data_IF_572369525112
#
_entry.id   IF_572369525112
#
_cell.length_a   1.000
_cell.length_b   1.000
_cell.length_c   1.000
_cell.angle_alpha   90.00
_cell.angle_beta   90.00
_cell.angle_gamma   90.00
#
_symmetry.space_group_name_H-M   'P 1'
#
loop_
_entity.id
_entity.type
_entity.pdbx_description
1 polymer ?
#
# COMPACT_ATOMS: atom_id res chain seq x y z
N UNK A 1 -13.86 -20.04 -3.61
CA UNK A 1 -12.76 -20.30 -3.07
C UNK A 1 -11.93 -18.95 -2.56
N UNK A 2 -11.56 -18.60 -1.25
CA UNK A 2 -10.78 -17.70 -1.26
C UNK A 2 -9.93 -17.03 -1.84
N UNK A 3 -9.75 -15.72 -2.37
CA UNK A 3 -8.59 -15.22 -3.38
C UNK A 3 -7.34 -15.15 -2.70
N UNK A 4 -7.02 -15.29 -0.99
CA UNK A 4 -6.05 -15.42 -0.18
C UNK A 4 -5.36 -16.58 -0.06
N UNK A 5 -6.20 -17.93 -0.87
CA UNK A 5 -5.28 -19.12 -0.91
C UNK A 5 -4.59 -19.32 -2.42
N UNK A 6 -4.67 -18.09 -3.27
CA UNK A 6 -3.83 -17.79 -4.38
C UNK A 6 -2.54 -17.58 -4.16
N UNK A 7 -1.90 -17.94 -5.25
CA UNK A 7 -0.19 -17.44 -5.42
C UNK A 7 0.04 -16.43 -5.39
N UNK A 8 1.12 -16.10 -4.57
CA UNK A 8 1.47 -14.07 -4.04
C UNK A 8 1.18 -13.78 -5.51
N UNK A 9 1.27 -14.17 -6.88
CA UNK A 9 1.70 -13.14 -8.17
C UNK A 9 0.30 -13.07 -8.52
N UNK A 10 -0.50 -14.21 -8.54
CA UNK A 10 -2.04 -14.00 -8.71
C UNK A 10 -2.72 -13.22 -8.15
N UNK A 11 -2.90 -13.27 -6.36
CA UNK A 11 -3.16 -12.05 -5.64
C UNK A 11 -2.68 -10.51 -5.59
N UNK A 12 -1.25 -10.24 -6.47
CA UNK A 12 -0.33 -9.28 -6.93
C UNK A 12 -0.90 -8.71 -8.23
N UNK A 13 -1.33 -8.89 -8.77
CA UNK A 13 -2.06 -9.12 -10.20
C UNK A 13 -3.56 -8.62 -10.28
N UNK A 14 -4.29 -9.20 -9.68
CA UNK A 14 -5.75 -8.88 -8.82
C UNK A 14 -5.98 -7.46 -8.02
N UNK A 15 -4.92 -7.26 -7.17
CA UNK A 15 -5.02 -6.44 -6.52
C UNK A 15 -4.67 -4.75 -7.43
N UNK A 16 -3.69 -4.96 -8.48
CA UNK A 16 -3.20 -4.43 -9.18
C UNK A 16 -4.22 -3.84 -10.30
N UNK A 17 -4.77 -4.49 -10.72
CA UNK A 17 -5.62 -4.49 -11.94
C UNK A 17 -7.42 -4.44 -11.96
N UNK A 18 -7.56 -5.08 -10.65
CA UNK A 18 -9.03 -5.03 -10.58
C UNK A 18 -9.54 -3.91 -10.17
N UNK A 19 -10.88 -3.25 -10.10
CA UNK A 19 -11.44 -2.52 -9.90
C UNK A 19 -13.00 -2.83 -9.03
N UNK A 20 -13.03 -3.89 -8.82
CA UNK A 20 -14.12 -4.25 -7.80
C UNK A 20 -13.88 -4.44 -6.55
N UNK A 21 -14.74 -3.83 -5.36
CA UNK A 21 -14.74 -3.30 -4.26
C UNK A 21 -14.30 -4.88 -3.38
N UNK A 22 -15.24 -5.88 -4.11
CA UNK A 22 -15.32 -6.90 -2.79
C UNK A 22 -13.97 -7.71 -3.03
N UNK A 23 -13.12 -7.78 -4.30
CA UNK A 23 -12.21 -8.41 -4.39
C UNK A 23 -10.74 -8.11 -3.39
N UNK A 24 -11.24 -6.21 -3.42
CA UNK A 24 -10.29 -5.27 -2.87
C UNK A 24 -10.37 -5.38 -1.17
N UNK A 25 -11.45 -5.37 -0.72
CA UNK A 25 -11.65 -5.93 0.41
C UNK A 25 -11.75 -7.53 0.71
N UNK A 26 -11.48 -8.45 -0.10
CA UNK A 26 -10.50 -9.60 0.42
C UNK A 26 -9.29 -9.49 0.67
N UNK A 27 -8.37 -8.85 -0.61
CA UNK A 27 -6.90 -8.68 -0.37
C UNK A 27 -6.24 -7.82 0.09
N UNK A 28 -7.10 -6.70 1.09
CA UNK A 28 -6.51 -6.01 1.82
C UNK A 28 -6.32 -6.62 3.52
N UNK A 29 -6.64 -8.27 3.47
CA UNK A 29 -6.44 -8.90 4.82
C UNK A 29 -5.57 -9.82 3.98
N UNK A 30 -4.65 -9.97 2.85
CA UNK A 30 -3.69 -10.68 2.86
C UNK A 30 -2.29 -10.29 3.50
N UNK A 31 -2.06 -12.18 3.61
CA UNK A 31 -0.77 -12.22 4.56
C UNK A 31 0.16 -11.92 4.02
N UNK A 32 0.65 -11.07 2.51
CA UNK A 32 1.69 -10.53 1.84
C UNK A 32 1.77 -9.10 2.06
N UNK A 33 2.39 -8.70 2.56
CA UNK A 33 2.37 -7.33 2.88
C UNK A 33 2.18 -6.30 1.10
N UNK A 34 3.00 -7.56 0.19
CA UNK A 34 3.17 -6.66 -1.25
C UNK A 34 2.00 -7.04 -2.01
N UNK A 35 1.20 -7.79 -1.32
CA UNK A 35 -0.73 -7.65 -1.50
C UNK A 35 -1.32 -6.59 -1.21
N UNK A 36 -1.03 -6.41 0.12
CA UNK A 36 -1.72 -5.16 1.06
C UNK A 36 -1.49 -4.04 -0.04
N UNK A 37 -0.08 -3.59 0.16
CA UNK A 37 0.71 -2.05 -0.35
C UNK A 37 -0.51 -2.27 -1.86
N UNK A 38 0.28 -3.66 -2.83
CA UNK A 38 -0.79 -2.59 -4.32
C UNK A 38 -2.13 -2.54 -3.77
N UNK A 39 -3.15 -3.02 -2.94
CA UNK A 39 -4.64 -2.82 -2.87
C UNK A 39 -4.39 -1.52 -2.21
N UNK A 40 -3.69 -0.65 -1.40
CA UNK A 40 -3.14 0.80 -0.67
C UNK A 40 -3.40 1.70 -1.43
N UNK A 41 -2.66 1.17 -2.76
CA UNK A 41 -2.72 2.13 -4.00
C UNK A 41 -3.53 2.03 -5.08
N UNK A 42 -4.47 1.07 -5.29
CA UNK A 42 -5.12 0.98 -6.10
C UNK A 42 -6.32 2.21 -6.11
N UNK A 43 -6.75 2.83 -6.90
CA UNK A 43 -7.62 3.78 -6.85
C UNK A 43 -9.05 3.34 -7.15
N UNK A 44 -9.25 2.11 -6.98
CA UNK A 44 -10.89 1.70 -6.54
C UNK A 44 -11.15 1.63 -5.45
N UNK A 45 -10.19 1.29 -4.32
CA UNK A 45 -10.44 1.43 -3.00
C UNK A 45 -11.37 2.47 -2.56
N UNK A 46 -12.32 1.98 -1.90
CA UNK A 46 -12.83 3.04 -0.83
C UNK A 46 -12.72 3.20 0.42
N UNK A 47 -13.42 4.00 0.61
CA UNK A 47 -12.65 5.05 2.25
C UNK A 47 -12.03 3.70 3.81
N UNK A 48 -13.31 2.97 3.84
CA UNK A 48 -13.08 1.75 4.83
C UNK A 48 -12.00 0.44 4.78
N UNK A 49 -11.74 0.75 3.73
CA UNK A 49 -10.24 -0.25 2.90
C UNK A 49 -9.05 0.72 3.39
N UNK A 50 -9.47 2.03 2.92
CA UNK A 50 -8.11 2.81 3.05
C UNK A 50 -7.93 3.18 4.60
N UNK A 51 -8.72 3.12 4.94
CA UNK A 51 -8.76 3.51 6.66
C UNK A 51 -8.08 2.98 7.37
N UNK A 52 -8.57 0.93 6.96
CA UNK A 52 -7.74 -0.08 7.62
C UNK A 52 -6.40 -0.49 7.02
N UNK A 53 -5.87 -0.22 5.87
CA UNK A 53 -4.52 0.10 5.74
C UNK A 53 -3.62 1.27 6.24
N UNK A 54 -4.08 2.02 6.63
CA UNK A 54 -3.54 3.29 7.32
C UNK A 54 -3.06 2.27 8.68
N UNK A 55 -3.93 1.86 9.32
CA UNK A 55 -3.77 0.82 10.44
C UNK A 55 -2.61 -0.24 10.55
N UNK A 56 -2.27 0.03 8.94
CA UNK A 56 -1.94 -1.44 8.71
C UNK A 56 0.02 -1.41 10.12
N UNK A 57 0.10 -2.81 10.27
CA UNK A 57 1.33 -2.95 11.35
C UNK A 57 2.60 -2.79 9.98
N UNK A 58 2.46 -2.53 9.08
CA UNK A 58 3.61 -2.52 7.95
C UNK A 58 3.61 -1.15 7.14
N UNK A 59 5.02 -0.46 8.19
CA UNK A 59 5.06 0.86 7.54
C UNK A 59 4.78 1.63 5.95
N UNK A 60 5.24 0.43 5.16
CA UNK A 60 5.38 0.87 3.78
C UNK A 60 3.54 0.67 3.53
N UNK A 61 3.23 -0.22 4.16
CA UNK A 61 1.21 -0.51 3.52
C UNK A 61 0.92 0.75 3.73
N UNK A 62 0.92 1.03 5.28
CA UNK A 62 0.53 2.44 6.05
C UNK A 62 0.49 3.69 5.49
N UNK A 63 1.61 4.13 4.92
CA UNK A 63 1.54 5.40 4.27
C UNK A 63 1.34 5.23 3.18
N UNK A 64 1.39 3.87 2.20
CA UNK A 64 0.66 4.06 0.67
C UNK A 64 -0.78 4.69 0.63
N UNK A 65 -1.56 3.93 2.24
CA UNK A 65 -3.07 4.26 2.28
C UNK A 65 -3.11 5.71 2.67
N UNK A 66 -2.12 5.99 3.59
CA UNK A 66 -2.20 7.34 4.28
C UNK A 66 -2.36 8.58 2.82
N UNK A 67 -1.71 8.12 1.61
CA UNK A 67 -1.93 9.17 0.03
C UNK A 67 -2.82 8.98 -0.57
N UNK A 68 -3.95 8.07 -0.13
CA UNK A 68 -5.16 7.66 -0.90
C UNK A 68 -5.93 8.79 -0.95
N UNK A 69 -6.58 9.49 -1.68
CA UNK A 69 -7.72 10.25 -2.08
C UNK A 69 -8.96 9.93 -1.05
N UNK A 70 -8.81 8.87 -0.73
CA UNK A 70 -10.18 7.72 -0.20
C UNK A 70 -9.94 7.20 0.97
N UNK A 71 -8.72 7.77 1.51
CA UNK A 71 -9.01 8.20 3.15
C UNK A 71 -9.28 9.24 4.24
N UNK A 72 -10.25 8.69 5.50
CA UNK A 72 -10.95 9.67 6.00
C UNK A 72 -10.49 9.61 7.39
N UNK A 73 -9.17 8.99 7.45
CA UNK A 73 -8.51 9.20 8.98
C UNK A 73 -7.06 9.27 8.37
N UNK A 74 -6.54 10.07 9.36
CA UNK A 74 -5.04 10.36 8.88
C UNK A 74 -4.47 9.27 10.44
N UNK A 75 -3.08 9.19 9.79
CA UNK A 75 -1.70 8.43 10.73
C UNK A 75 -0.23 9.74 10.38
N UNK A 76 0.00 9.85 11.57
CA UNK A 76 1.18 10.51 11.63
C UNK A 76 2.39 9.04 11.62
N UNK A 77 3.15 9.65 10.87
CA UNK A 77 4.56 8.72 11.49
C UNK A 77 5.70 9.37 11.68
N UNK A 78 6.10 9.10 13.31
CA UNK A 78 7.23 10.23 14.24
C UNK A 78 8.38 9.42 13.93
N UNK A 79 8.61 8.28 12.70
CA UNK A 79 10.07 7.87 12.39
C UNK A 79 10.53 8.28 11.26
N UNK A 80 11.66 8.53 10.83
CA UNK A 80 12.69 9.12 9.33
C UNK A 80 11.64 7.68 8.35
N UNK A 81 11.27 8.05 8.13
CA UNK A 81 10.66 6.73 6.60
C UNK A 81 11.67 6.66 5.60
N UNK A 82 12.02 4.86 5.51
CA UNK A 82 12.77 4.91 4.31
C UNK A 82 12.87 4.54 2.86
N UNK A 83 13.52 4.74 2.16
CA UNK A 83 13.61 4.99 0.70
C UNK A 83 12.28 3.72 0.17
N UNK A 84 12.21 2.31 1.16
CA UNK A 84 11.84 1.59 0.75
C UNK A 84 9.89 2.13 1.02
N UNK A 85 9.53 2.83 2.11
CA UNK A 85 8.58 3.15 2.53
C UNK A 85 7.96 4.19 1.11
N UNK A 86 8.85 4.94 1.10
CA UNK A 86 8.48 6.18 -0.06
C UNK A 86 8.77 5.65 -1.86
N UNK A 87 8.68 4.54 -1.89
CA UNK A 87 9.06 3.79 -2.97
C UNK A 87 8.13 3.61 -4.08
N UNK A 88 7.85 3.96 -5.41
CA UNK A 88 6.61 4.57 -6.10
C UNK A 88 7.05 3.00 -7.16
N UNK A 89 8.09 2.45 -6.93
CA UNK A 89 8.22 0.62 -7.76
C UNK A 89 6.90 -0.24 -7.47
N UNK A 90 6.71 -0.77 -8.06
CA UNK A 90 5.32 -1.81 -8.27
C UNK A 90 5.83 -3.08 -7.08
N UNK A 91 4.76 -3.80 -6.51
CA UNK A 91 5.01 -4.62 -6.04
C UNK A 91 5.30 -6.06 -6.23
N UNK A 92 5.56 -6.53 -7.72
CA UNK A 92 5.68 -7.47 -8.29
C UNK A 92 6.79 -7.62 -8.17
N UNK A 93 8.11 -6.51 -8.18
CA UNK A 93 9.52 -6.73 -8.50
C UNK A 93 10.46 -5.91 -6.99
N UNK A 94 9.69 -5.28 -6.31
CA UNK A 94 9.62 -4.50 -5.08
C UNK A 94 11.03 -4.95 -4.76
N UNK A 95 12.25 -4.44 -5.07
CA UNK A 95 13.22 -4.39 -4.66
C UNK A 95 14.20 -2.71 -3.90
N UNK A 96 13.74 -2.74 -2.50
CA UNK A 96 14.29 -1.69 -1.87
C UNK A 96 15.56 -0.68 -2.22
N UNK A 97 16.34 -1.81 -2.85
CA UNK A 97 17.91 -1.48 -3.16
C UNK A 97 18.60 0.14 -4.17
N UNK A 98 16.89 -0.74 -5.32
CA UNK A 98 16.94 -0.11 -6.51
C UNK A 98 15.97 1.00 -6.21
N UNK A 99 15.17 1.54 -5.59
CA UNK A 99 14.51 2.71 -4.88
C UNK A 99 15.84 3.71 -4.45
N UNK A 100 15.67 4.70 -5.79
CA UNK A 100 17.03 5.47 -5.86
C UNK A 100 16.15 6.88 -5.21
N UNK A 101 17.37 7.51 -4.80
CA UNK A 101 17.24 8.58 -3.51
C UNK A 101 16.05 10.22 -4.39
N UNK A 102 14.71 9.69 -4.00
CA UNK A 102 13.90 10.63 -3.90
C UNK A 102 13.76 10.77 -1.94
N UNK A 103 15.20 12.11 -2.42
CA UNK A 103 15.34 13.16 -1.38
C UNK A 103 14.19 13.65 -1.36
N UNK A 104 13.12 13.33 -0.10
CA UNK A 104 12.22 14.18 0.33
C UNK A 104 12.36 15.72 0.25
N UNK A 105 12.73 16.38 -0.68
CA UNK A 105 12.40 17.75 -0.56
C UNK A 105 10.99 18.58 0.22
N UNK A 106 10.45 18.22 1.66
CA UNK A 106 9.23 18.54 2.19
C UNK A 106 9.77 18.51 3.64
N UNK A 107 10.72 18.74 4.04
CA UNK A 107 11.43 19.38 5.36
C UNK A 107 12.44 20.40 5.45
N UNK A 108 11.70 21.50 5.02
CA UNK A 108 12.73 22.95 5.37
C UNK A 108 11.02 23.21 6.38
N UNK A 109 11.03 23.02 7.49
CA UNK A 109 10.25 24.44 8.23
C UNK A 109 11.25 25.00 9.19
N UNK A 110 10.50 26.35 8.71
CA UNK A 110 10.68 27.71 9.03
C UNK A 110 11.81 28.14 9.31
#
# INVERSE_FOLDING_TARGET
MSLLRRPLEEQLELANSTSCEDLLWELHRSPYMNVRRAVARNSHINSKIADRLIADPVLNVSYMAKLSSKASTDREFKTTLTKCVLCEKSELNLNCTECDNFCNKMYESN
#
